data_IF_484867491134
#
_entry.id   IF_484867491134
#
_cell.length_a   1.000
_cell.length_b   1.000
_cell.length_c   1.000
_cell.angle_alpha   90.00
_cell.angle_beta   90.00
_cell.angle_gamma   90.00
#
_symmetry.space_group_name_H-M   'P 1'
#
loop_
_entity.id
_entity.type
_entity.pdbx_description
1 polymer ?
#
# COMPACT_ATOMS: atom_id res chain seq x y z
N UNK A 1 -5.94 22.98 15.61
CA UNK A 1 -5.47 23.07 14.15
C UNK A 1 -4.20 22.90 14.06
N UNK A 2 -3.64 21.57 13.66
CA UNK A 2 -2.06 21.51 13.70
C UNK A 2 -1.67 21.42 11.88
N UNK A 3 -0.86 22.13 11.30
CA UNK A 3 -0.75 21.89 9.91
C UNK A 3 -0.27 20.54 9.70
N UNK A 4 -1.44 20.12 8.50
CA UNK A 4 -1.11 18.67 8.17
C UNK A 4 0.01 19.28 7.20
N UNK A 5 0.97 19.09 6.86
CA UNK A 5 1.50 19.35 6.01
C UNK A 5 1.49 17.53 4.98
N UNK A 6 0.81 17.89 3.84
CA UNK A 6 0.74 16.30 3.38
C UNK A 6 2.10 15.88 1.95
N UNK A 7 2.87 16.37 1.63
CA UNK A 7 3.91 16.61 1.03
C UNK A 7 4.25 15.23 0.78
N UNK A 8 4.41 13.89 1.67
CA UNK A 8 5.14 13.08 1.52
C UNK A 8 3.92 11.81 1.22
N UNK A 9 2.59 12.46 0.91
CA UNK A 9 1.47 11.15 0.27
C UNK A 9 1.19 11.80 -0.82
N UNK A 10 1.69 11.76 -2.01
CA UNK A 10 1.79 11.86 -3.03
C UNK A 10 1.57 11.26 -4.33
N UNK A 11 0.60 11.44 -5.42
CA UNK A 11 0.92 10.04 -6.81
C UNK A 11 2.31 9.51 -6.71
N UNK A 12 3.63 10.33 -6.71
CA UNK A 12 5.02 9.35 -7.13
C UNK A 12 5.46 8.16 -5.83
N UNK A 13 5.20 9.05 -4.55
CA UNK A 13 5.32 7.80 -3.49
C UNK A 13 3.87 6.62 -3.45
N UNK A 14 2.43 6.83 -3.54
CA UNK A 14 1.95 5.84 -4.05
C UNK A 14 2.30 4.88 -5.29
N UNK A 15 2.36 5.11 -6.12
CA UNK A 15 3.26 4.68 -7.34
C UNK A 15 4.08 4.12 -7.35
N UNK A 16 5.00 4.16 -6.60
CA UNK A 16 6.61 3.55 -5.79
C UNK A 16 5.90 2.38 -4.37
N UNK A 17 4.83 2.73 -4.28
CA UNK A 17 4.49 1.60 -3.30
C UNK A 17 3.37 0.17 -3.79
N UNK A 18 3.12 0.95 -5.03
CA UNK A 18 2.35 -0.37 -5.71
C UNK A 18 3.20 -1.13 -6.41
N UNK A 19 4.19 -0.33 -7.01
CA UNK A 19 5.77 -0.63 -7.94
C UNK A 19 5.71 -2.04 -6.89
N UNK A 20 6.38 -1.79 -5.81
CA UNK A 20 6.97 -2.66 -4.58
C UNK A 20 6.32 -3.56 -4.70
N UNK A 21 4.97 -3.18 -4.01
CA UNK A 21 3.79 -4.42 -3.59
C UNK A 21 3.50 -5.56 -4.86
N UNK A 22 2.91 -4.94 -6.35
CA UNK A 22 3.35 -5.68 -7.50
C UNK A 22 4.71 -6.50 -7.97
N UNK A 23 5.47 -6.16 -7.22
CA UNK A 23 7.11 -6.84 -7.06
C UNK A 23 6.71 -7.86 -6.55
N UNK A 24 5.94 -8.50 -5.38
CA UNK A 24 5.68 -9.24 -4.77
C UNK A 24 3.92 -10.12 -4.82
N UNK A 25 3.07 -9.44 -5.43
CA UNK A 25 2.05 -9.98 -5.63
C UNK A 25 1.50 -10.37 -7.31
N UNK A 26 2.76 -10.06 -8.00
CA UNK A 26 2.25 -9.76 -9.56
C UNK A 26 1.38 -8.84 -10.02
N UNK A 27 0.21 -9.34 -9.29
CA UNK A 27 -1.29 -8.75 -9.76
C UNK A 27 -2.05 -8.07 -8.45
N UNK A 28 -2.91 -7.10 -8.46
CA UNK A 28 -3.78 -7.09 -7.86
C UNK A 28 -5.34 -6.26 -8.35
N UNK A 29 -6.28 -6.72 -7.78
CA UNK A 29 -7.58 -6.21 -7.95
C UNK A 29 -7.88 -4.71 -7.88
N UNK A 30 -8.47 -3.79 -8.11
CA UNK A 30 -8.49 -2.57 -7.46
C UNK A 30 -8.92 -2.49 -6.31
N UNK A 31 -9.75 -3.10 -5.97
CA UNK A 31 -9.96 -3.11 -4.47
C UNK A 31 -9.14 -2.88 -3.21
N UNK A 32 -8.07 -3.83 -3.54
CA UNK A 32 -6.85 -4.41 -2.94
C UNK A 32 -5.64 -2.90 -3.74
N UNK A 33 -5.53 -2.64 -4.81
CA UNK A 33 -4.61 -1.74 -5.02
C UNK A 33 -5.46 -0.29 -4.09
N UNK A 34 -6.54 0.50 -3.80
CA UNK A 34 -6.35 1.28 -3.00
C UNK A 34 -6.67 1.21 -1.23
N UNK A 35 -5.82 -0.47 -1.04
CA UNK A 35 -5.62 -0.70 0.38
C UNK A 35 -3.98 -0.04 0.59
N UNK A 36 -3.26 -0.17 -0.99
CA UNK A 36 -1.89 0.37 -0.41
C UNK A 36 -1.88 1.76 0.00
N UNK A 37 -2.25 2.75 -0.62
CA UNK A 37 -1.77 3.74 0.17
C UNK A 37 -2.18 3.93 1.57
N UNK A 38 -3.33 3.92 2.16
CA UNK A 38 -3.52 3.75 3.61
C UNK A 38 -3.12 3.28 4.47
N UNK A 39 -2.07 1.89 3.83
CA UNK A 39 -1.13 1.25 4.36
C UNK A 39 0.39 1.90 4.50
N UNK A 40 0.73 2.86 3.37
CA UNK A 40 2.08 3.14 3.28
C UNK A 40 1.75 4.14 3.66
N UNK A 41 1.01 5.05 3.61
CA UNK A 41 0.85 6.97 4.34
C UNK A 41 1.01 6.78 6.16
N UNK A 42 1.02 5.41 6.03
CA UNK A 42 1.16 5.55 8.38
C UNK A 42 2.42 5.12 8.24
N UNK A 43 3.38 5.80 8.70
CA UNK A 43 4.76 5.66 9.30
C UNK A 43 4.91 4.68 10.44
N UNK A 44 3.74 4.74 10.96
CA UNK A 44 4.11 3.36 12.23
C UNK A 44 3.52 2.04 11.71
N UNK A 45 2.77 1.93 10.69
CA UNK A 45 2.21 1.09 9.66
C UNK A 45 3.46 0.08 8.89
N UNK A 46 4.12 1.23 8.19
CA UNK A 46 5.06 1.21 7.25
C UNK A 46 6.54 0.63 7.89
N UNK A 47 6.58 1.01 9.35
CA UNK A 47 7.89 0.69 10.17
C UNK A 47 8.04 -0.55 10.69
N UNK A 48 6.61 -0.79 11.00
CA UNK A 48 6.17 -2.38 11.67
C UNK A 48 6.08 -3.51 10.91
N UNK A 49 5.86 -2.81 9.59
CA UNK A 49 6.11 -4.13 8.73
C UNK A 49 7.14 -4.31 7.91
N UNK A 50 8.04 -3.23 7.61
CA UNK A 50 9.38 -3.45 7.30
C UNK A 50 10.56 -3.84 8.18
N UNK A 51 10.10 -4.38 9.50
CA UNK A 51 11.13 -4.71 10.20
C UNK A 51 11.25 -6.21 9.80
N UNK A 52 12.24 -6.66 9.89
CA UNK A 52 12.51 -8.21 9.44
C UNK A 52 12.56 -9.39 10.21
N UNK A 53 12.03 -8.98 11.32
CA UNK A 53 11.94 -10.05 12.92
C UNK A 53 10.40 -9.85 12.62
N UNK A 54 9.70 -9.18 12.20
CA UNK A 54 7.94 -9.50 11.74
C UNK A 54 7.40 -10.66 11.06
N UNK A 55 6.48 -11.23 11.37
CA UNK A 55 6.35 -12.35 10.94
C UNK A 55 5.08 -11.67 10.07
N UNK A 56 5.38 -12.35 8.75
CA UNK A 56 3.93 -11.91 7.98
C UNK A 56 3.15 -12.48 8.17
N UNK A 57 1.88 -11.61 8.02
CA UNK A 57 0.37 -12.24 9.10
C UNK A 57 -0.55 -11.51 7.79
N UNK A 58 -1.52 -12.00 7.72
CA UNK A 58 -3.02 -12.44 6.75
C UNK A 58 -3.81 -10.97 7.54
N UNK A 59 -4.61 -10.47 7.34
CA UNK A 59 -5.51 -9.33 7.74
C UNK A 59 -5.97 -9.15 9.56
N UNK A 60 -6.73 -10.64 9.42
CA UNK A 60 -7.22 -10.73 10.63
C UNK A 60 -5.98 -10.63 11.36
N UNK A 61 -5.30 -11.53 11.61
CA UNK A 61 -3.89 -11.79 12.21
C UNK A 61 -2.89 -10.33 12.44
N UNK A 62 -3.22 -9.83 11.60
CA UNK A 62 -1.93 -8.19 11.90
C UNK A 62 -3.35 -7.84 12.60
N UNK A 63 -4.44 -7.43 12.18
CA UNK A 63 -5.43 -6.38 12.97
C UNK A 63 -5.13 -6.78 14.81
N UNK A 64 -5.80 -8.06 15.20
CA UNK A 64 -5.66 -9.07 15.79
C UNK A 64 -4.42 -8.38 16.94
N UNK A 65 -3.36 -8.45 16.33
CA UNK A 65 -1.61 -8.12 17.00
C UNK A 65 -1.74 -6.64 17.43
N UNK A 66 -2.08 -5.65 16.26
CA UNK A 66 -1.72 -4.45 15.88
C UNK A 66 -2.88 -3.79 16.03
N UNK A 67 -3.85 -3.84 16.36
CA UNK A 67 -5.07 -2.61 15.79
C UNK A 67 -4.73 -1.08 16.15
N UNK A 68 -3.66 -1.07 16.73
CA UNK A 68 -3.60 0.49 16.88
C UNK A 68 -3.17 1.11 14.99
N UNK A 69 -2.41 -0.26 14.63
CA UNK A 69 -2.42 0.49 13.08
C UNK A 69 -3.53 0.63 12.37
N UNK A 70 -4.29 0.55 12.72
CA UNK A 70 -5.79 0.50 12.00
C UNK A 70 -6.74 1.31 12.72
N UNK A 71 -6.45 1.93 13.76
CA UNK A 71 -7.78 2.45 14.16
C UNK A 71 -8.12 3.97 13.32
N UNK A 72 -7.47 4.56 12.46
CA UNK A 72 -8.02 5.47 11.52
C UNK A 72 -8.02 4.90 10.11
N UNK A 73 -8.09 4.10 9.95
CA UNK A 73 -7.64 3.62 8.75
C UNK A 73 -8.85 3.84 7.70
N UNK A 74 -10.01 3.89 7.71
CA UNK A 74 -11.26 4.19 7.01
C UNK A 74 -10.65 5.66 6.24
N UNK A 75 -10.49 6.70 7.41
CA UNK A 75 -10.17 7.92 7.15
C UNK A 75 -8.95 8.07 5.88
N UNK A 76 -7.68 7.41 6.15
CA UNK A 76 -6.80 7.21 5.43
C UNK A 76 -7.00 6.43 4.23
N UNK A 77 -8.11 5.26 4.20
CA UNK A 77 -8.42 5.01 2.72
C UNK A 77 -9.16 5.95 1.94
N UNK A 78 -10.39 6.94 2.79
CA UNK A 78 -10.94 8.17 1.88
C UNK A 78 -9.66 9.31 1.02
N UNK A 79 -8.81 9.15 2.28
CA UNK A 79 -7.86 10.59 2.15
C UNK A 79 -7.32 10.05 0.98
N UNK A 80 -6.64 8.45 0.84
CA UNK A 80 -6.00 7.92 -0.72
C UNK A 80 -6.48 7.59 -1.78
N UNK A 81 -7.65 7.64 -1.72
CA UNK A 81 -8.45 7.62 -2.96
C UNK A 81 -8.08 8.20 -3.95
N UNK A 82 -8.12 9.43 -4.20
CA UNK A 82 -7.96 9.68 -5.53
C UNK A 82 -5.91 10.17 -5.87
N UNK A 83 -5.24 9.55 -4.95
CA UNK A 83 -3.70 9.63 -4.96
C UNK A 83 -3.83 8.03 -5.70
N UNK A 84 -4.17 7.08 -5.04
CA UNK A 84 -4.23 5.60 -5.27
C UNK A 84 -4.02 5.64 -7.01
N UNK A 85 -5.64 5.74 -7.57
CA UNK A 85 -6.13 5.81 -8.54
C UNK A 85 -5.49 6.73 -9.36
N UNK A 86 -4.87 7.99 -9.05
CA UNK A 86 -4.10 8.62 -9.93
C UNK A 86 -2.57 7.96 -10.43
N UNK A 87 -1.69 7.52 -9.49
CA UNK A 87 -0.80 6.49 -9.15
C UNK A 87 -1.06 5.21 -10.21
N UNK A 88 -1.99 4.57 -10.51
CA UNK A 88 -2.46 3.74 -11.00
C UNK A 88 -2.60 3.81 -12.30
N UNK A 89 -3.00 5.16 -13.16
CA UNK A 89 -3.56 5.43 -14.16
C UNK A 89 -1.57 5.91 -14.66
N UNK A 90 -0.73 6.44 -13.21
CA UNK A 90 0.79 6.77 -13.71
C UNK A 90 1.34 5.42 -14.19
N UNK A 91 1.23 4.55 -13.52
CA UNK A 91 2.12 3.08 -13.64
C UNK A 91 1.44 2.68 -15.00
N UNK A 92 0.75 2.53 -15.35
CA UNK A 92 -0.37 2.19 -16.47
C UNK A 92 0.31 3.20 -17.48
N UNK A 93 0.22 4.16 -17.81
CA UNK A 93 0.37 5.04 -18.27
C UNK A 93 2.36 5.06 -19.02
N UNK A 94 3.19 4.43 -17.66
CA UNK A 94 4.25 4.54 -17.93
C UNK A 94 5.20 2.71 -18.63
N UNK A 95 3.62 2.03 -18.19
CA UNK A 95 4.67 0.92 -19.50
C UNK A 95 4.85 -0.14 -17.69
N UNK A 96 4.59 0.18 -16.84
CA UNK A 96 5.23 -0.78 -15.67
C UNK A 96 4.11 -1.76 -15.08
N UNK A 97 2.83 -1.18 -15.45
CA UNK A 97 1.98 -2.21 -15.43
C UNK A 97 0.96 -2.26 -16.38
N UNK A 98 -0.32 -3.21 -16.85
CA UNK A 98 -1.34 -3.03 -17.09
C UNK A 98 -2.73 -3.04 -16.33
N UNK A 99 -3.75 -2.59 -16.80
CA UNK A 99 -5.02 -2.66 -16.43
C UNK A 99 -6.27 -3.52 -17.40
N UNK A 100 -6.63 -4.78 -17.21
CA UNK A 100 -7.40 -5.35 -17.40
C UNK A 100 -8.67 -6.33 -16.44
N UNK A 101 -9.19 -5.42 -15.76
CA UNK A 101 -9.49 -5.73 -14.51
C UNK A 101 -8.71 -5.96 -13.08
N UNK A 102 -8.10 -6.24 -13.45
CA UNK A 102 -7.03 -6.34 -12.40
C UNK A 102 -5.66 -5.48 -12.70
N UNK A 103 -4.66 -5.15 -11.99
CA UNK A 103 -3.86 -4.31 -11.85
C UNK A 103 -2.56 -5.29 -12.37
N UNK A 104 -1.93 -6.00 -13.46
CA UNK A 104 -0.87 -6.68 -13.40
C UNK A 104 0.79 -5.68 -13.67
N UNK A 105 1.40 -6.33 -12.98
CA UNK A 105 2.75 -6.09 -13.11
C UNK A 105 3.54 -6.63 -14.62
N UNK A 106 3.97 -5.37 -15.24
CA UNK A 106 4.83 -5.55 -16.58
C UNK A 106 6.38 -5.99 -16.22
N UNK A 107 6.75 -4.67 -15.58
CA UNK A 107 8.31 -4.22 -15.61
C UNK A 107 8.83 -4.12 -14.24
N UNK A 108 9.32 -4.90 -12.98
CA UNK A 108 9.57 -4.40 -11.90
C UNK A 108 10.29 -3.08 -12.02
N UNK A 109 10.53 -2.55 -10.71
CA UNK A 109 10.68 -1.31 -10.62
C UNK A 109 11.95 -1.78 -9.78
N UNK A 110 13.75 -1.26 -9.44
CA UNK A 110 14.17 -1.03 -8.68
C UNK A 110 14.25 -0.04 -7.57
N UNK A 111 14.17 -0.25 -6.98
CA UNK A 111 13.92 1.41 -5.60
C UNK A 111 15.00 1.03 -5.39
N UNK A 112 16.01 1.74 -5.38
CA UNK A 112 17.53 2.30 -4.94
C UNK A 112 17.48 3.68 -4.35
N UNK A 113 18.78 3.97 -4.02
CA UNK A 113 19.05 4.97 -2.90
C UNK A 113 18.40 6.59 -3.60
N UNK A 114 18.24 6.01 -4.90
CA UNK A 114 17.69 7.73 -5.64
C UNK A 114 16.47 7.99 -5.07
N UNK A 115 15.67 7.22 -5.09
CA UNK A 115 14.08 7.12 -4.71
C UNK A 115 14.22 7.98 -2.86
N UNK A 116 15.04 7.97 -2.03
CA UNK A 116 14.98 8.39 -0.59
C UNK A 116 14.41 7.32 0.33
N UNK A 117 14.80 7.67 1.38
CA UNK A 117 14.42 7.18 2.80
C UNK A 117 13.18 6.93 2.93
N UNK A 118 11.77 7.79 2.37
CA UNK A 118 10.43 6.57 2.50
C UNK A 118 10.32 5.81 1.51
N UNK A 119 10.92 5.81 0.33
CA UNK A 119 10.44 4.98 -1.13
C UNK A 119 11.07 3.33 -0.65
N UNK A 120 12.48 3.62 -0.21
CA UNK A 120 13.18 2.30 0.63
C UNK A 120 12.81 1.81 2.03
N UNK A 121 11.83 2.49 2.50
CA UNK A 121 10.91 1.78 3.63
C UNK A 121 10.29 1.43 3.30
N UNK A 122 9.24 1.83 2.33
CA UNK A 122 7.90 1.35 1.99
C UNK A 122 8.72 -0.26 1.03
N UNK A 123 9.63 -0.36 0.32
CA UNK A 123 9.89 -1.18 -0.52
C UNK A 123 10.58 -2.80 0.75
N UNK A 124 11.24 -2.65 1.91
CA UNK A 124 11.30 -3.25 3.08
C UNK A 124 9.76 -3.72 3.28
N UNK A 125 8.41 -2.97 3.53
CA UNK A 125 7.41 -3.24 4.56
C UNK A 125 6.32 -4.14 3.36
N UNK A 126 6.67 -3.70 1.81
CA UNK A 126 5.93 -4.39 0.53
C UNK A 126 5.90 -5.76 0.24
N UNK A 127 6.70 -6.90 0.82
CA UNK A 127 6.17 -8.10 0.71
C UNK A 127 5.63 -8.52 1.95
N UNK A 128 5.27 -8.05 2.79
CA UNK A 128 4.36 -7.88 3.84
C UNK A 128 3.07 -7.47 4.06
N UNK A 129 2.62 -6.32 3.27
CA UNK A 129 1.70 -5.73 2.75
C UNK A 129 0.90 -6.51 1.45
N UNK A 130 1.92 -7.56 0.47
CA UNK A 130 1.61 -8.01 0.09
C UNK A 130 0.66 -9.08 0.44
N UNK A 131 1.47 -10.03 1.69
CA UNK A 131 1.21 -11.01 2.68
C UNK A 131 -0.50 -10.61 3.15
N UNK A 132 -0.61 -9.63 3.54
CA UNK A 132 -1.49 -8.77 4.19
C UNK A 132 -2.90 -8.61 3.13
N UNK A 133 -2.44 -8.24 1.78
CA UNK A 133 -3.68 -7.69 0.92
C UNK A 133 -3.57 -9.86 0.21
N UNK A 134 -3.14 -10.58 0.21
CA UNK A 134 -3.84 -11.80 -0.17
C UNK A 134 -4.76 -12.60 0.38
N UNK A 135 -5.13 -11.99 1.81
CA UNK A 135 -6.62 -11.90 2.09
C UNK A 135 -7.85 -11.69 1.09
N UNK A 136 -9.58 -12.26 0.99
CA UNK A 136 -10.24 -12.40 0.75
C UNK A 136 -10.47 -10.56 0.64
N UNK A 137 -11.28 -9.67 -0.38
CA UNK A 137 -11.00 -8.31 -0.36
C UNK A 137 -12.29 -8.12 0.94
N UNK A 138 -13.64 -8.83 1.11
CA UNK A 138 -14.38 -8.67 1.73
C UNK A 138 -13.74 -8.74 3.73
N UNK A 139 -12.74 -9.87 3.78
CA UNK A 139 -11.65 -9.65 4.87
C UNK A 139 -11.10 -8.56 5.14
N UNK A 140 -10.09 -7.98 4.08
CA UNK A 140 -9.86 -6.98 4.27
C UNK A 140 -10.59 -5.50 4.81
N UNK A 141 -11.90 -5.47 3.77
CA UNK A 141 -12.54 -4.36 4.72
C UNK A 141 -13.13 -4.42 5.51
N UNK A 142 -13.32 -5.93 6.29
CA UNK A 142 -14.26 -5.96 7.49
C UNK A 142 -13.26 -5.38 8.59
N UNK A 143 -11.98 -6.32 8.18
CA UNK A 143 -10.65 -5.95 9.35
C UNK A 143 -10.07 -4.49 9.76
N UNK A 144 -9.84 -3.92 8.57
CA UNK A 144 -9.74 -2.93 8.62
C UNK A 144 -10.51 -1.50 8.25
N UNK A 145 -11.82 -1.89 8.88
CA UNK A 145 -13.25 -1.06 9.09
C UNK A 145 -13.92 0.14 7.60
N UNK A 146 -13.69 -0.88 6.67
CA UNK A 146 -13.25 0.24 5.39
C UNK A 146 -15.04 0.63 5.35
N UNK A 147 -15.96 1.63 5.38
CA UNK A 147 -16.97 1.95 5.04
C UNK A 147 -17.31 2.14 3.42
N UNK A 148 -18.45 1.67 2.81
CA UNK A 148 -18.37 2.00 0.84
C UNK A 148 -19.54 2.74 1.01
#
# INVERSE_FOLDING_TARGET
MTERWVGYNNVGVCATALMAVLAHSEQLSIAKALLVMPLVMHDSTVSYLGNGRVVKRKAAALVAHRPDLFANFNSRFNEGLSVTVNAIQLIVAAGYAKFDGKLVLLQPLSIDSSFGKRAQRIAKAASHIAAVLASPVDELYLNFRVQL
#
